data_IF_152943711511
#
_entry.id   IF_152943711511
#
_cell.length_a   1.000
_cell.length_b   1.000
_cell.length_c   1.000
_cell.angle_alpha   90.00
_cell.angle_beta   90.00
_cell.angle_gamma   90.00
#
_symmetry.space_group_name_H-M   'P 1'
#
loop_
_entity.id
_entity.type
_entity.pdbx_description
1 polymer ?
#
# COMPACT_ATOMS: atom_id res chain seq x y z
N UNK A 1 -22.40 40.26 4.75
CA UNK A 1 -22.86 39.87 6.08
C UNK A 1 -23.20 38.39 5.37
N UNK A 2 -22.29 37.69 6.12
CA UNK A 2 -22.55 35.74 5.92
C UNK A 2 -23.68 35.69 6.00
N UNK A 3 -24.80 34.81 5.47
CA UNK A 3 -25.57 33.62 5.82
C UNK A 3 -25.14 31.83 5.22
N UNK A 4 -24.40 31.48 6.28
CA UNK A 4 -24.73 29.45 6.42
C UNK A 4 -25.95 29.35 6.62
N UNK A 5 -26.38 28.60 5.80
CA UNK A 5 -27.11 27.70 5.58
C UNK A 5 -27.54 26.64 4.51
N UNK A 6 -26.89 25.59 4.17
CA UNK A 6 -27.82 24.35 4.04
C UNK A 6 -26.62 22.95 4.03
N UNK A 7 -26.06 22.48 5.40
CA UNK A 7 -25.36 21.34 5.63
C UNK A 7 -26.60 20.86 6.25
N UNK A 8 -27.31 19.90 5.62
CA UNK A 8 -28.17 19.41 6.41
C UNK A 8 -28.40 18.15 4.84
N UNK A 9 -28.52 16.79 5.19
CA UNK A 9 -28.87 16.08 4.54
C UNK A 9 -27.90 14.98 3.44
N UNK A 10 -26.75 14.90 4.44
CA UNK A 10 -26.17 13.34 4.11
C UNK A 10 -25.48 12.53 5.07
N UNK A 11 -26.58 12.24 6.13
CA UNK A 11 -25.80 11.19 7.14
C UNK A 11 -27.01 10.38 7.56
N UNK A 12 -27.61 9.67 6.49
CA UNK A 12 -28.33 8.18 6.98
C UNK A 12 -28.30 7.04 6.02
N UNK A 13 -27.18 6.77 5.97
CA UNK A 13 -27.24 5.05 5.43
C UNK A 13 -26.69 4.37 6.31
N UNK A 14 -27.69 3.87 6.35
CA UNK A 14 -27.75 2.98 8.32
C UNK A 14 -26.68 1.76 7.73
N UNK A 15 -25.20 1.93 8.34
CA UNK A 15 -24.35 0.77 7.99
C UNK A 15 -25.02 -0.43 9.00
N UNK A 16 -25.54 -1.38 8.33
CA UNK A 16 -26.03 -2.74 9.11
C UNK A 16 -24.45 -2.73 9.61
N UNK A 17 -24.30 -2.52 10.69
CA UNK A 17 -23.19 -3.33 12.11
C UNK A 17 -24.04 -4.70 12.30
N UNK A 18 -23.71 -6.06 11.32
CA UNK A 18 -23.29 -6.79 12.46
C UNK A 18 -22.64 -7.08 13.07
N UNK A 19 -23.02 -7.42 14.27
CA UNK A 19 -21.89 -7.37 15.73
C UNK A 19 -21.53 -8.79 15.39
N UNK A 20 -19.95 -8.94 14.99
CA UNK A 20 -18.76 -9.99 14.94
C UNK A 20 -18.84 -10.21 16.59
N UNK A 21 -19.52 -11.46 16.91
CA UNK A 21 -19.15 -12.40 18.17
C UNK A 21 -17.96 -12.46 17.96
N UNK A 22 -16.97 -12.60 18.51
CA UNK A 22 -15.48 -13.18 18.87
C UNK A 22 -15.56 -14.83 18.11
N UNK A 23 -15.19 -15.46 17.47
CA UNK A 23 -14.37 -16.22 16.87
C UNK A 23 -13.42 -15.59 15.87
N UNK A 24 -11.92 -16.36 16.20
CA UNK A 24 -11.03 -16.25 15.26
C UNK A 24 -11.32 -15.35 13.48
N UNK A 25 -10.79 -14.15 13.57
CA UNK A 25 -11.13 -13.44 12.28
C UNK A 25 -10.49 -14.12 11.29
N UNK A 26 -10.33 -14.49 10.02
CA UNK A 26 -10.21 -15.19 9.26
C UNK A 26 -8.92 -13.99 8.44
N UNK A 27 -7.86 -14.56 8.10
CA UNK A 27 -6.77 -13.69 7.41
C UNK A 27 -7.46 -12.87 6.54
N UNK A 28 -8.63 -13.27 5.19
CA UNK A 28 -9.51 -12.76 4.60
C UNK A 28 -10.50 -11.23 5.45
N UNK A 29 -10.68 -12.08 6.54
CA UNK A 29 -11.32 -11.11 7.00
C UNK A 29 -10.98 -9.92 7.77
N UNK A 30 -9.97 -10.16 8.30
CA UNK A 30 -8.98 -9.02 8.80
C UNK A 30 -8.73 -8.05 7.39
N UNK A 31 -7.90 -8.46 6.37
CA UNK A 31 -7.82 -7.69 5.33
C UNK A 31 -9.27 -6.89 4.87
N UNK A 32 -10.19 -7.22 4.72
CA UNK A 32 -11.11 -7.12 4.81
C UNK A 32 -11.81 -5.79 5.57
N UNK A 33 -11.62 -5.91 6.82
CA UNK A 33 -11.95 -4.69 7.68
C UNK A 33 -10.97 -3.52 7.67
N UNK A 34 -9.66 -4.37 7.54
CA UNK A 34 -8.20 -3.04 7.56
C UNK A 34 -8.60 -2.50 6.13
N UNK A 35 -9.69 -2.41 5.02
CA UNK A 35 -9.82 -1.57 4.19
C UNK A 35 -11.30 -0.95 4.57
N UNK A 36 -11.99 -1.59 5.22
CA UNK A 36 -13.19 -0.45 5.71
C UNK A 36 -12.96 0.66 6.43
N UNK A 37 -11.71 0.33 7.04
CA UNK A 37 -10.93 1.46 8.19
C UNK A 37 -10.70 2.22 7.08
N UNK A 38 -9.73 2.03 6.79
CA UNK A 38 -9.16 2.73 5.58
C UNK A 38 -10.18 3.49 4.59
N UNK A 39 -11.38 3.13 4.03
CA UNK A 39 -12.52 4.20 3.66
C UNK A 39 -13.39 4.92 4.75
N UNK A 40 -13.00 4.81 6.02
CA UNK A 40 -13.25 5.99 6.92
C UNK A 40 -12.32 7.19 6.62
N UNK A 41 -11.07 7.33 6.21
CA UNK A 41 -10.39 8.48 5.91
C UNK A 41 -10.51 8.68 4.65
N UNK A 42 -11.20 10.20 4.64
CA UNK A 42 -11.68 10.78 3.28
C UNK A 42 -10.42 10.97 2.48
N UNK A 43 -9.45 10.78 2.28
CA UNK A 43 -8.17 10.82 1.58
C UNK A 43 -8.11 9.80 0.28
N UNK A 44 -7.28 10.35 -0.35
CA UNK A 44 -7.39 9.92 -2.32
C UNK A 44 -6.00 8.53 -1.36
N UNK A 45 -5.01 8.63 -0.90
CA UNK A 45 -4.57 7.64 -0.25
C UNK A 45 -4.72 6.78 0.55
N UNK A 46 -5.61 7.33 1.35
CA UNK A 46 -6.21 6.13 1.81
C UNK A 46 -7.65 5.05 1.06
N UNK A 47 -8.40 5.80 0.02
CA UNK A 47 -8.97 5.32 -0.43
C UNK A 47 -8.42 3.77 -1.58
N UNK A 48 -7.31 4.73 -2.00
CA UNK A 48 -6.32 3.34 -2.61
C UNK A 48 -5.36 2.49 -2.06
N UNK A 49 -5.23 2.54 -0.59
CA UNK A 49 -4.81 1.67 0.33
C UNK A 49 -6.14 0.60 0.76
N UNK A 50 -7.21 0.97 0.72
CA UNK A 50 -8.59 0.34 0.67
C UNK A 50 -8.69 -0.66 -0.58
N UNK A 51 -8.60 0.22 -1.82
CA UNK A 51 -8.84 -0.91 -2.64
C UNK A 51 -7.74 -1.98 -2.80
N UNK A 52 -6.64 -2.14 -2.32
CA UNK A 52 -5.52 -3.15 -2.48
C UNK A 52 -5.84 -3.97 -0.93
N UNK A 53 -6.70 -3.48 0.01
CA UNK A 53 -6.53 -4.60 0.77
C UNK A 53 -7.97 -5.24 0.82
N UNK A 54 -9.35 -4.46 -0.49
CA UNK A 54 -10.07 -5.49 -1.17
C UNK A 54 -9.92 -6.45 -1.74
N UNK A 55 -8.78 -6.19 -2.94
CA UNK A 55 -8.23 -6.80 -3.60
C UNK A 55 -7.59 -8.17 -3.40
N UNK A 56 -6.69 -8.13 -2.07
CA UNK A 56 -6.03 -9.06 -1.34
C UNK A 56 -7.05 -9.77 -0.08
N UNK A 57 -7.96 -9.50 0.10
CA UNK A 57 -9.34 -10.03 1.14
C UNK A 57 -10.28 -10.82 -0.25
N UNK A 58 -10.23 -10.23 -1.84
CA UNK A 58 -10.98 -10.77 -2.78
C UNK A 58 -10.29 -12.30 -2.94
N UNK A 59 -8.89 -12.30 -3.62
CA UNK A 59 -8.08 -13.68 -3.65
C UNK A 59 -8.19 -14.18 -3.12
N UNK A 60 -8.64 -14.15 -1.32
CA UNK A 60 -8.34 -15.23 -0.32
C UNK A 60 -10.06 -15.78 -0.03
N UNK A 61 -10.84 -15.23 -0.76
CA UNK A 61 -12.28 -15.96 -0.43
C UNK A 61 -12.31 -16.85 -1.38
N UNK A 62 -13.10 -17.69 -1.09
CA UNK A 62 -13.55 -18.89 -2.29
C UNK A 62 -15.05 -18.48 -3.05
N UNK A 63 -15.83 -17.87 -1.55
CA UNK A 63 -17.04 -17.76 -2.41
C UNK A 63 -17.69 -16.22 -3.26
N UNK A 64 -18.12 -16.75 -3.99
CA UNK A 64 -18.51 -15.67 -4.88
C UNK A 64 -19.04 -14.45 -4.19
N UNK A 65 -20.27 -14.45 -3.60
CA UNK A 65 -21.26 -13.34 -2.36
C UNK A 65 -19.91 -12.46 -1.92
N UNK A 66 -18.85 -13.22 -1.00
CA UNK A 66 -17.52 -12.31 -0.62
C UNK A 66 -16.86 -11.66 -1.91
N UNK A 67 -16.63 -12.01 -2.25
CA UNK A 67 -15.89 -11.32 -3.94
C UNK A 67 -16.66 -10.22 -4.08
N UNK A 68 -18.36 -10.97 -4.32
CA UNK A 68 -18.88 -9.17 -4.94
C UNK A 68 -18.86 -8.23 -3.99
N UNK A 69 -18.60 -8.94 -2.56
CA UNK A 69 -18.85 -7.51 -2.01
C UNK A 69 -17.37 -6.58 -1.88
N UNK A 70 -16.45 -7.20 -1.78
CA UNK A 70 -15.29 -6.77 -2.39
C UNK A 70 -15.49 -5.91 -3.10
N UNK A 71 -15.90 -6.11 -4.53
CA UNK A 71 -15.77 -5.54 -5.68
C UNK A 71 -17.18 -3.91 -5.41
N UNK A 72 -18.30 -4.47 -4.73
CA UNK A 72 -18.92 -3.28 -3.90
C UNK A 72 -17.88 -2.53 -3.14
N UNK A 73 -17.37 -1.87 -2.39
CA UNK A 73 -16.30 -1.64 -1.85
C UNK A 73 -15.02 -0.59 -2.65
N UNK A 74 -14.53 -1.94 -3.62
CA UNK A 74 -13.83 -1.18 -4.44
C UNK A 74 -14.48 -0.02 -5.69
N UNK A 75 -15.65 -0.74 -5.73
CA UNK A 75 -16.76 0.38 -6.66
C UNK A 75 -16.39 1.74 -5.48
N UNK A 76 -17.39 1.55 -4.45
CA UNK A 76 -16.94 2.63 -3.43
C UNK A 76 -15.68 3.83 -3.49
N UNK A 77 -14.58 3.22 -2.98
CA UNK A 77 -13.21 3.88 -3.42
C UNK A 77 -13.17 4.59 -4.31
N UNK A 78 -13.27 3.89 -5.77
CA UNK A 78 -13.01 4.39 -7.00
C UNK A 78 -13.86 6.01 -6.66
N UNK A 79 -15.15 5.66 -6.31
CA UNK A 79 -16.23 6.51 -6.28
C UNK A 79 -16.18 7.92 -5.38
N UNK A 80 -15.50 7.44 -4.15
CA UNK A 80 -14.96 8.50 -3.23
C UNK A 80 -13.41 9.21 -4.04
N UNK A 81 -12.67 8.54 -4.37
CA UNK A 81 -11.12 9.19 -5.10
C UNK A 81 -11.76 10.14 -6.57
N UNK A 82 -12.56 9.87 -7.17
CA UNK A 82 -13.40 10.32 -8.55
C UNK A 82 -13.56 11.96 -7.36
N UNK A 83 -14.47 12.15 -6.49
CA UNK A 83 -14.57 13.10 -5.70
C UNK A 83 -14.04 13.99 -5.04
N UNK A 84 -13.47 13.11 -4.59
CA UNK A 84 -11.88 14.09 -3.84
C UNK A 84 -10.89 14.55 -4.62
N UNK A 85 -10.52 14.04 -6.17
CA UNK A 85 -10.30 14.64 -7.45
C UNK A 85 -11.01 15.57 -8.00
N UNK A 86 -12.29 15.73 -8.04
CA UNK A 86 -13.12 16.70 -8.43
C UNK A 86 -12.99 18.20 -7.78
N UNK A 87 -12.61 17.98 -6.38
CA UNK A 87 -12.64 18.91 -4.92
C UNK A 87 -11.02 19.57 -5.29
N UNK A 88 -10.71 18.39 -5.57
CA UNK A 88 -8.98 19.19 -5.60
C UNK A 88 -8.88 20.56 -6.77
N UNK A 89 -10.24 20.48 -8.23
CA UNK A 89 -9.30 20.81 -9.31
C UNK A 89 -10.36 21.82 -9.69
N UNK A 90 -11.15 22.42 -8.32
CA UNK A 90 -11.90 24.00 -9.35
C UNK A 90 -11.12 25.36 -9.14
N UNK A 91 -9.71 24.51 -9.11
CA UNK A 91 -8.71 25.80 -9.34
C UNK A 91 -7.95 25.64 -10.77
N UNK A 92 -8.89 25.47 -12.17
CA UNK A 92 -8.24 25.23 -13.24
C UNK A 92 -9.02 24.83 -14.23
N UNK A 93 -10.34 24.82 -15.09
CA UNK A 93 -10.54 24.96 -16.39
C UNK A 93 -11.52 25.86 -17.16
N UNK A 94 -11.02 26.74 -17.52
CA UNK A 94 -12.50 26.82 -18.55
C UNK A 94 -11.47 26.96 -20.21
N UNK A 95 -12.39 26.00 -21.24
CA UNK A 95 -12.40 25.88 -22.65
C UNK A 95 -12.59 24.23 -22.96
N UNK A 96 -13.76 24.16 -22.47
CA UNK A 96 -14.71 24.25 -24.44
C UNK A 96 -14.36 23.31 -25.18
N UNK A 97 -14.84 22.69 -25.85
CA UNK A 97 -16.75 22.43 -26.47
C UNK A 97 -16.63 21.31 -27.64
N UNK A 98 -17.91 20.59 -27.25
CA UNK A 98 -19.06 19.62 -27.39
C UNK A 98 -18.53 18.96 -28.88
N UNK A 99 -19.03 17.83 -28.87
CA UNK A 99 -19.98 17.01 -29.69
C UNK A 99 -20.93 16.06 -29.75
N UNK A 100 -22.04 15.52 -29.77
CA UNK A 100 -23.22 15.87 -29.51
C UNK A 100 -23.65 14.23 -29.99
N UNK A 101 -24.51 12.97 -29.03
CA UNK A 101 -25.73 12.03 -29.93
C UNK A 101 -25.15 11.16 -30.96
N UNK A 102 -25.66 9.44 -31.11
CA UNK A 102 -26.19 8.68 -30.82
C UNK A 102 -26.19 7.49 -30.81
N UNK A 103 -26.50 6.40 -30.32
CA UNK A 103 -26.10 5.46 -29.68
C UNK A 103 -26.99 4.30 -30.99
N UNK A 104 -25.75 3.03 -31.11
CA UNK A 104 -26.43 1.48 -31.18
C UNK A 104 -25.22 0.67 -31.39
N UNK A 105 -25.76 -0.45 -30.90
CA UNK A 105 -25.10 -1.83 -31.13
C UNK A 105 -23.94 -2.51 -30.89
N UNK A 106 -24.28 -3.72 -30.13
CA UNK A 106 -23.70 -4.74 -30.11
C UNK A 106 -21.93 -5.27 -29.93
N UNK A 107 -21.67 -5.67 -29.03
CA UNK A 107 -21.01 -6.98 -28.83
C UNK A 107 -19.18 -7.39 -29.42
N UNK A 108 -18.53 -7.20 -28.08
CA UNK A 108 -17.08 -8.23 -28.16
C UNK A 108 -16.05 -7.93 -29.18
N UNK A 109 -15.12 -8.07 -28.18
CA UNK A 109 -13.76 -8.64 -28.27
C UNK A 109 -12.92 -8.16 -26.98
N UNK A 110 -12.74 -9.04 -25.85
CA UNK A 110 -11.69 -9.32 -24.83
C UNK A 110 -10.33 -7.96 -25.46
N UNK A 111 -10.07 -7.43 -24.30
CA UNK A 111 -8.79 -6.76 -24.45
C UNK A 111 -8.27 -6.28 -23.06
N UNK A 112 -7.14 -7.59 -23.08
CA UNK A 112 -5.97 -7.48 -21.77
C UNK A 112 -5.69 -5.82 -21.43
N UNK A 113 -5.88 -6.02 -19.74
CA UNK A 113 -5.34 -4.56 -19.03
C UNK A 113 -4.03 -3.75 -20.07
N UNK A 114 -4.39 -2.85 -20.69
CA UNK A 114 -3.22 -2.24 -21.21
C UNK A 114 -2.84 -1.51 -20.12
N UNK A 115 -1.43 -1.86 -19.82
CA UNK A 115 -0.44 -1.56 -19.07
C UNK A 115 -0.23 0.31 -19.22
N UNK A 116 -1.04 1.16 -17.85
CA UNK A 116 -1.14 2.61 -18.76
C UNK A 116 0.20 3.23 -18.17
N UNK A 117 0.76 3.81 -19.35
CA UNK A 117 2.40 4.34 -19.62
C UNK A 117 2.60 5.08 -18.76
N UNK A 118 2.95 5.45 -17.69
CA UNK A 118 3.76 6.06 -16.81
C UNK A 118 4.75 7.18 -17.00
N UNK A 119 4.65 8.44 -17.54
CA UNK A 119 5.68 9.28 -17.98
C UNK A 119 6.54 9.85 -16.87
N UNK A 120 5.72 10.12 -16.00
CA UNK A 120 6.20 10.97 -14.35
C UNK A 120 6.80 10.25 -13.01
N UNK A 121 7.52 8.99 -13.54
CA UNK A 121 7.35 8.53 -12.24
C UNK A 121 8.26 8.71 -11.65
N UNK A 122 8.33 9.42 -10.12
CA UNK A 122 9.46 9.35 -9.54
C UNK A 122 9.36 8.40 -8.27
N UNK A 123 10.25 7.82 -7.91
CA UNK A 123 10.70 7.05 -7.11
C UNK A 123 12.16 7.63 -6.10
N UNK A 124 12.28 7.23 -5.41
CA UNK A 124 12.99 7.30 -4.07
C UNK A 124 13.08 6.88 -2.82
N UNK A 125 14.09 6.91 -2.24
CA UNK A 125 14.06 6.85 -0.51
C UNK A 125 14.72 8.01 0.34
N UNK A 126 14.20 8.25 1.22
CA UNK A 126 14.98 9.17 2.00
C UNK A 126 15.98 8.91 2.63
N UNK A 127 16.27 7.47 2.53
CA UNK A 127 17.74 7.18 2.56
C UNK A 127 18.23 6.09 2.02
N UNK A 128 18.90 5.95 1.82
CA UNK A 128 19.35 4.77 0.51
C UNK A 128 20.73 3.68 1.04
N UNK A 129 21.06 3.94 2.47
CA UNK A 129 21.68 2.84 3.22
C UNK A 129 21.24 2.83 4.77
N UNK A 130 21.52 1.35 4.57
CA UNK A 130 21.24 1.26 6.18
C UNK A 130 22.08 0.09 6.64
N UNK A 131 22.85 0.56 7.66
CA UNK A 131 23.99 -0.10 8.62
C UNK A 131 23.23 -1.00 9.88
N UNK A 132 23.60 -2.57 10.34
CA UNK A 132 23.22 -3.26 11.11
C UNK A 132 24.16 -3.88 11.75
N UNK A 133 23.74 -3.85 13.05
CA UNK A 133 24.52 -4.54 14.18
C UNK A 133 24.53 -5.81 13.48
N UNK A 134 25.69 -6.51 14.21
CA UNK A 134 25.44 -8.00 14.11
C UNK A 134 25.12 -8.94 15.07
N UNK A 135 24.32 -8.71 15.90
CA UNK A 135 23.43 -9.50 16.64
C UNK A 135 21.95 -9.65 15.19
N UNK A 136 21.52 -8.72 15.00
CA UNK A 136 20.37 -8.69 14.22
C UNK A 136 19.04 -8.31 15.10
N UNK A 137 18.26 -8.18 14.84
CA UNK A 137 16.48 -8.24 15.77
C UNK A 137 16.44 -6.54 15.96
N UNK A 138 17.34 -5.46 15.31
CA UNK A 138 16.73 -3.99 15.65
C UNK A 138 16.26 -3.98 14.17
N UNK A 139 15.33 -2.92 14.07
CA UNK A 139 14.17 -2.71 12.94
C UNK A 139 14.68 -1.10 12.27
N UNK A 140 14.93 -1.22 11.16
CA UNK A 140 15.02 0.36 10.75
C UNK A 140 14.33 0.77 9.80
N UNK A 141 13.27 2.08 9.64
CA UNK A 141 12.37 2.60 8.47
C UNK A 141 13.03 3.19 7.12
N UNK A 142 12.60 3.38 6.83
CA UNK A 142 13.16 4.08 5.79
C UNK A 142 11.54 4.37 4.84
N UNK A 143 11.40 5.97 4.36
CA UNK A 143 10.21 6.40 3.60
C UNK A 143 10.60 6.26 2.46
N UNK A 144 9.32 5.19 0.98
CA UNK A 144 9.58 5.37 0.18
C UNK A 144 9.14 6.28 -0.45
N UNK A 145 9.33 7.19 -1.15
CA UNK A 145 8.59 8.22 -2.09
C UNK A 145 8.58 8.17 -3.43
N UNK A 146 7.01 7.50 -3.73
CA UNK A 146 6.91 7.30 -4.79
C UNK A 146 5.44 7.90 -5.22
N UNK A 147 5.60 8.66 -6.93
CA UNK A 147 4.16 9.37 -6.86
C UNK A 147 2.96 8.71 -7.32
N UNK A 148 3.17 7.30 -7.27
CA UNK A 148 2.18 6.59 -7.37
C UNK A 148 2.11 5.05 -6.34
N UNK A 149 0.71 4.87 -5.81
CA UNK A 149 0.54 4.15 -4.60
C UNK A 149 0.85 2.42 -4.51
N UNK A 150 1.34 2.30 -5.60
CA UNK A 150 1.29 0.84 -6.21
C UNK A 150 2.81 0.50 -5.96
N UNK A 151 4.17 1.10 -5.04
CA UNK A 151 5.45 0.85 -5.30
C UNK A 151 5.05 -0.67 -4.19
N UNK A 152 6.31 -1.75 -4.92
CA UNK A 152 6.68 -2.85 -4.16
C UNK A 152 7.95 -3.03 -4.27
N UNK A 153 8.14 -4.32 -3.16
CA UNK A 153 9.47 -4.97 -3.26
C UNK A 153 9.63 -5.75 -4.25
N UNK A 154 10.44 -5.81 -4.92
CA UNK A 154 10.61 -6.98 -6.18
C UNK A 154 11.87 -8.16 -5.78
N UNK A 155 12.62 -7.61 -4.62
CA UNK A 155 14.16 -8.21 -4.49
C UNK A 155 15.00 -8.01 -2.93
N UNK A 156 14.76 -9.16 -2.03
CA UNK A 156 14.55 -9.29 -0.93
C UNK A 156 16.20 -10.30 -0.30
N UNK A 157 17.33 -10.09 0.21
CA UNK A 157 18.39 -11.04 0.35
C UNK A 157 17.56 -12.13 1.55
N UNK A 158 17.74 -13.41 1.64
CA UNK A 158 17.03 -14.38 2.79
C UNK A 158 17.39 -13.97 3.83
N UNK A 159 18.32 -13.02 4.62
CA UNK A 159 18.66 -12.84 5.62
C UNK A 159 18.29 -11.61 6.18
N UNK A 160 17.08 -11.15 5.25
CA UNK A 160 16.16 -9.76 5.56
C UNK A 160 14.92 -10.11 5.69
N UNK A 161 14.21 -9.58 6.75
CA UNK A 161 12.48 -9.46 6.68
C UNK A 161 12.46 -7.94 6.76
N UNK A 162 11.65 -7.93 5.17
CA UNK A 162 10.82 -6.65 5.14
C UNK A 162 9.50 -7.00 5.31
N UNK A 163 8.90 -5.33 5.97
CA UNK A 163 7.09 -5.06 5.73
C UNK A 163 7.13 -3.66 5.85
N UNK A 164 5.45 -3.60 5.80
CA UNK A 164 5.36 -2.23 5.72
C UNK A 164 4.01 -1.71 6.36
N UNK A 165 4.92 -0.61 7.14
CA UNK A 165 3.75 -0.69 8.35
C UNK A 165 2.60 0.92 8.33
N UNK A 166 1.70 1.29 8.68
CA UNK A 166 0.57 1.92 8.98
C UNK A 166 0.99 3.32 7.97
N UNK A 167 2.43 3.83 8.43
CA UNK A 167 2.51 5.09 7.61
C UNK A 167 3.34 4.97 6.31
N UNK A 168 3.06 3.57 5.83
CA UNK A 168 3.67 3.60 4.27
C UNK A 168 5.10 3.67 4.22
N UNK A 169 5.83 2.90 5.32
CA UNK A 169 7.44 3.20 5.47
C UNK A 169 7.99 1.77 5.09
N UNK A 170 8.55 1.48 4.69
CA UNK A 170 9.40 0.51 4.39
C UNK A 170 10.36 0.19 5.79
N UNK A 171 9.60 -1.02 6.70
CA UNK A 171 10.14 -1.40 8.16
C UNK A 171 11.56 -2.35 7.59
N UNK A 172 12.74 -2.70 7.77
CA UNK A 172 13.93 -3.72 7.55
C UNK A 172 14.09 -4.10 9.04
N UNK A 173 13.85 -5.43 9.17
CA UNK A 173 14.59 -6.18 10.54
C UNK A 173 15.70 -7.15 9.48
N UNK A 174 17.22 -6.95 10.08
CA UNK A 174 18.15 -8.14 10.16
C UNK A 174 17.74 -9.71 11.19
N UNK A 175 18.46 -10.85 10.22
CA UNK A 175 18.80 -11.67 11.06
C UNK A 175 20.27 -11.86 11.31
N UNK A 176 20.25 -12.74 12.26
CA UNK A 176 22.04 -12.41 13.11
C UNK A 176 22.78 -12.98 12.39
N UNK A 177 24.17 -11.87 12.12
CA UNK A 177 25.34 -12.18 11.17
C UNK A 177 25.92 -13.32 12.31
N UNK A 178 26.04 -13.64 12.13
CA UNK A 178 27.12 -15.12 12.78
C UNK A 178 28.63 -15.17 11.71
N UNK A 179 28.37 -15.25 10.76
CA UNK A 179 29.71 -14.58 9.82
C UNK A 179 31.14 -14.62 10.28
N UNK A 180 31.96 -14.46 9.79
CA UNK A 180 33.57 -13.67 10.54
C UNK A 180 33.47 -12.00 9.75
N UNK A 181 32.57 -12.13 8.79
CA UNK A 181 33.03 -10.80 8.01
C UNK A 181 31.38 -10.31 7.98
N UNK A 182 31.89 -8.76 7.64
CA UNK A 182 30.47 -8.28 7.60
C UNK A 182 29.84 -8.48 6.19
N UNK A 183 28.61 -8.35 6.11
CA UNK A 183 27.57 -8.86 4.56
C UNK A 183 26.95 -7.60 4.42
N UNK A 184 27.17 -7.80 2.80
CA UNK A 184 26.14 -6.63 2.08
C UNK A 184 24.76 -7.09 1.88
N UNK A 185 23.69 -6.69 1.23
CA UNK A 185 22.76 -6.97 0.74
C UNK A 185 21.87 -5.71 0.11
N UNK A 186 20.98 -5.99 -1.07
CA UNK A 186 20.29 -4.91 -1.68
C UNK A 186 18.41 -5.21 -1.88
N UNK A 187 17.59 -4.40 -1.17
CA UNK A 187 16.35 -4.64 -1.40
C UNK A 187 16.09 -3.67 -2.36
N UNK A 188 15.19 -4.54 -3.50
CA UNK A 188 14.79 -3.54 -4.69
C UNK A 188 13.44 -3.22 -4.65
N UNK A 189 13.03 -1.97 -5.12
CA UNK A 189 11.47 -1.34 -4.88
C UNK A 189 11.68 -1.20 -6.51
N UNK A 190 10.45 -1.36 -6.77
CA UNK A 190 9.89 -1.25 -8.25
C UNK A 190 8.42 -0.22 -7.76
N UNK A 191 8.56 0.85 -8.92
CA UNK A 191 7.34 1.85 -8.88
C UNK A 191 6.70 2.09 -10.09
N UNK A 192 5.71 1.66 -11.00
CA UNK A 192 5.89 1.10 -12.27
C UNK A 192 6.70 0.97 -13.22
N UNK A 193 7.34 1.43 -14.10
CA UNK A 193 8.66 1.25 -14.80
C UNK A 193 10.44 1.09 -14.50
N UNK A 194 10.24 2.03 -12.83
CA UNK A 194 11.33 2.49 -12.29
C UNK A 194 12.08 1.79 -10.98
N UNK A 195 12.49 1.20 -11.09
CA UNK A 195 13.43 0.49 -10.19
C UNK A 195 14.76 0.98 -9.00
N UNK A 196 14.49 1.15 -7.83
CA UNK A 196 15.73 1.60 -7.24
C UNK A 196 16.30 0.49 -5.91
N UNK A 197 17.50 0.98 -5.57
CA UNK A 197 18.07 -0.22 -4.46
C UNK A 197 18.33 0.59 -3.10
N UNK A 198 17.95 -0.39 -2.40
CA UNK A 198 18.14 -0.04 -1.00
C UNK A 198 19.32 -0.68 -0.55
N UNK A 199 20.55 -0.16 0.02
CA UNK A 199 21.51 -0.95 0.42
C UNK A 199 22.06 -0.91 1.87
N UNK A 200 22.00 -2.22 1.90
CA UNK A 200 22.03 -2.98 3.61
C UNK A 200 23.22 -3.46 3.43
N UNK A 201 24.00 -2.87 4.42
CA UNK A 201 25.23 -3.66 5.52
C UNK A 201 24.88 -3.97 6.30
N UNK A 202 25.47 -5.10 7.28
CA UNK A 202 25.10 -5.58 8.48
C UNK A 202 26.75 -5.71 9.02
N UNK A 203 26.98 -5.33 10.03
CA UNK A 203 28.92 -5.84 10.72
C UNK A 203 28.75 -7.15 10.70
N UNK A 204 29.66 -7.66 11.10
CA UNK A 204 30.47 -8.43 12.14
C UNK A 204 30.01 -8.37 13.47
N UNK A 205 30.34 -9.32 14.05
CA UNK A 205 30.84 -9.28 15.84
C UNK A 205 31.75 -8.87 16.36
N UNK A 206 32.40 -7.78 17.14
CA UNK A 206 33.52 -7.62 17.27
C UNK A 206 34.45 -8.99 17.90
N UNK A 207 35.47 -8.51 18.39
CA UNK A 207 36.57 -9.72 19.10
C UNK A 207 35.84 -9.87 20.13
N UNK A 208 35.67 -8.83 20.96
CA UNK A 208 35.07 -8.98 22.62
C UNK A 208 33.43 -9.64 22.49
N UNK A 209 33.00 -9.41 21.54
CA UNK A 209 31.35 -9.76 22.04
C UNK A 209 31.61 -11.26 21.20
N UNK A 210 32.01 -11.83 20.42
CA UNK A 210 32.51 -13.07 20.27
C UNK A 210 33.09 -13.95 21.15
N UNK A 211 33.98 -13.17 22.01
CA UNK A 211 34.70 -14.11 22.82
C UNK A 211 33.62 -14.58 23.65
N UNK A 212 32.45 -13.02 24.61
CA UNK A 212 31.31 -13.58 25.61
C UNK A 212 30.46 -14.30 24.86
N UNK A 213 30.08 -14.58 23.79
CA UNK A 213 29.29 -15.57 23.01
C UNK A 213 29.92 -17.03 22.98
N UNK A 214 31.39 -17.18 23.13
CA UNK A 214 31.60 -18.43 23.49
C UNK A 214 31.88 -18.70 25.06
N UNK A 215 31.67 -17.89 26.09
CA UNK A 215 31.59 -18.42 27.23
C UNK A 215 30.36 -19.00 27.65
N UNK A 216 29.36 -18.37 26.65
CA UNK A 216 27.94 -18.57 27.51
C UNK A 216 27.61 -20.00 26.85
N UNK A 217 28.23 -20.54 26.35
CA UNK A 217 27.91 -22.09 25.73
C UNK A 217 28.40 -23.29 26.91
#
# INVERSE_FOLDING_TARGET
>A
MCRFGLLKNIFLVMLLFIPLAGLAQSSCDKLFADGVKLQQTMTIAAQNRAIAMFEKAKVCYDSSERKNICDQQIKTSLTIIKNLKSSSNEGKEKAKKNTEMNPDDSLSIESLPKKEVRNDIKLAFNNNHLVFKAKGGEFKKVKVECNYDDWRVTDVPEWLTVSRNDDDDLVVETSENTMEEERAGVIKVECGDKEISLIINQKKYSKLERLKMKIIK
#
